data_IF_088986227341
#
_entry.id   IF_088986227341
#
_cell.length_a   1.000
_cell.length_b   1.000
_cell.length_c   1.000
_cell.angle_alpha   90.00
_cell.angle_beta   90.00
_cell.angle_gamma   90.00
#
_symmetry.space_group_name_H-M   'P 1'
#
loop_
_entity.id
_entity.type
_entity.pdbx_description
1 polymer ?
#
# COMPACT_ATOMS: atom_id res chain seq x y z
N UNK A 1 27.88 -10.43 -4.32
CA UNK A 1 27.93 -8.70 -4.13
C UNK A 1 28.99 -8.87 -3.18
N UNK A 2 30.32 -7.73 -2.70
CA UNK A 2 31.08 -8.34 -1.88
C UNK A 2 30.66 -6.86 -0.64
N UNK A 3 30.31 -5.90 -0.84
CA UNK A 3 29.59 -5.03 0.43
C UNK A 3 28.07 -5.88 0.99
N UNK A 4 27.86 -5.09 2.29
CA UNK A 4 26.55 -5.19 2.60
C UNK A 4 25.63 -4.30 1.85
N UNK A 5 24.68 -5.20 1.27
CA UNK A 5 23.30 -4.18 0.75
C UNK A 5 23.21 -3.47 1.55
N UNK A 6 22.43 -2.19 0.99
CA UNK A 6 21.70 -1.15 2.11
C UNK A 6 20.12 -1.31 2.17
N UNK A 7 19.26 -0.62 2.45
CA UNK A 7 18.22 -0.91 2.60
C UNK A 7 17.06 -0.79 1.04
N UNK A 8 17.68 -0.02 0.07
CA UNK A 8 17.38 0.37 -1.23
C UNK A 8 17.70 -1.05 -2.03
N UNK A 9 18.58 -1.37 -2.08
CA UNK A 9 18.88 -3.00 -2.77
C UNK A 9 18.01 -4.55 -2.33
N UNK A 10 18.03 -4.05 -0.59
CA UNK A 10 17.11 -5.15 -0.22
C UNK A 10 15.29 -4.98 -0.15
N UNK A 11 14.91 -3.64 -0.48
CA UNK A 11 14.20 -3.27 -0.83
C UNK A 11 13.04 -3.74 -1.71
N UNK A 12 14.39 -3.34 -2.83
CA UNK A 12 14.38 -3.89 -4.43
C UNK A 12 13.94 -5.47 -4.48
N UNK A 13 14.45 -6.43 -3.71
CA UNK A 13 14.61 -7.91 -3.83
C UNK A 13 13.64 -7.96 -3.28
N UNK A 14 12.79 -7.57 -2.00
CA UNK A 14 11.69 -7.78 -1.27
C UNK A 14 10.31 -7.40 -2.62
N UNK A 15 10.46 -6.77 -3.41
CA UNK A 15 9.57 -6.10 -4.21
C UNK A 15 9.61 -7.48 -5.46
N UNK A 16 10.48 -8.20 -5.80
CA UNK A 16 11.00 -8.64 -6.55
C UNK A 16 10.43 -10.27 -6.42
N UNK A 17 10.27 -10.45 -4.92
CA UNK A 17 9.63 -11.80 -3.96
C UNK A 17 8.19 -11.55 -4.33
N UNK A 18 7.77 -10.24 -4.17
CA UNK A 18 6.26 -10.21 -4.30
C UNK A 18 5.78 -10.06 -5.97
N UNK A 19 6.79 -10.16 -6.86
CA UNK A 19 6.44 -10.21 -8.47
C UNK A 19 6.24 -11.78 -8.55
N UNK A 20 7.61 -12.29 -7.65
CA UNK A 20 7.26 -13.91 -8.65
C UNK A 20 6.59 -14.30 -7.43
N UNK A 21 5.71 -14.10 -6.34
CA UNK A 21 4.96 -14.67 -5.38
C UNK A 21 6.13 -15.90 -4.85
N UNK A 22 7.49 -15.46 -4.24
CA UNK A 22 8.12 -16.21 -3.62
C UNK A 22 7.52 -15.78 -1.98
N UNK A 23 7.19 -16.13 -1.15
CA UNK A 23 6.42 -15.77 0.31
C UNK A 23 7.71 -15.87 1.26
N UNK A 24 8.03 -17.50 1.03
CA UNK A 24 9.28 -17.69 2.11
C UNK A 24 10.52 -17.00 2.01
N UNK A 25 11.26 -16.79 0.47
CA UNK A 25 12.28 -15.53 0.46
C UNK A 25 11.83 -14.26 1.16
N UNK A 26 10.65 -13.74 0.83
CA UNK A 26 10.11 -12.69 1.37
C UNK A 26 10.11 -12.37 2.99
N UNK A 27 9.60 -13.72 3.55
CA UNK A 27 9.63 -13.77 5.18
C UNK A 27 11.22 -13.44 5.56
N UNK A 28 11.94 -14.19 5.12
CA UNK A 28 13.18 -14.62 5.21
C UNK A 28 14.16 -13.07 4.98
N UNK A 29 13.73 -12.53 3.78
CA UNK A 29 14.67 -11.35 3.85
C UNK A 29 13.95 -10.22 5.10
N UNK A 30 12.74 -9.93 5.49
CA UNK A 30 12.16 -9.42 6.27
C UNK A 30 13.03 -9.40 7.97
N UNK A 31 13.25 -10.83 8.01
CA UNK A 31 13.80 -11.42 9.84
C UNK A 31 15.22 -11.13 9.18
N UNK A 32 16.17 -10.73 8.12
CA UNK A 32 17.27 -10.51 8.08
C UNK A 32 17.42 -8.99 8.16
N UNK A 33 16.31 -8.25 7.61
CA UNK A 33 16.43 -6.50 7.53
C UNK A 33 16.01 -6.46 9.28
N UNK A 34 14.96 -6.87 9.75
CA UNK A 34 15.21 -6.49 11.24
C UNK A 34 16.21 -6.75 12.42
N UNK A 35 16.77 -7.94 12.04
CA UNK A 35 17.71 -8.69 12.58
C UNK A 35 19.29 -7.25 12.61
N UNK A 36 19.28 -6.73 11.16
CA UNK A 36 20.26 -5.12 11.33
C UNK A 36 19.63 -4.11 11.70
N UNK A 37 18.52 -4.17 12.42
CA UNK A 37 17.96 -3.11 12.37
C UNK A 37 17.77 -2.19 11.05
N UNK A 38 17.37 -2.71 10.46
CA UNK A 38 16.90 -1.88 8.48
C UNK A 38 15.18 -1.84 8.57
N UNK A 39 14.82 -2.79 9.36
CA UNK A 39 13.34 -2.74 9.54
C UNK A 39 12.54 -0.98 9.81
N UNK A 40 11.86 -0.90 8.73
CA UNK A 40 11.23 0.75 8.10
C UNK A 40 10.02 0.00 8.06
N UNK A 41 8.84 0.57 8.27
CA UNK A 41 7.50 0.62 7.86
C UNK A 41 7.30 0.52 6.23
N UNK A 42 7.68 0.77 5.40
CA UNK A 42 7.94 0.19 4.18
C UNK A 42 8.67 -1.21 3.87
N UNK A 43 9.30 -1.94 5.02
CA UNK A 43 9.53 -3.47 4.53
C UNK A 43 8.61 -4.34 5.31
N UNK A 44 7.50 -3.83 6.36
CA UNK A 44 6.26 -4.38 6.59
C UNK A 44 5.10 -4.26 5.60
N UNK A 45 5.25 -3.56 4.76
CA UNK A 45 4.19 -2.91 3.71
C UNK A 45 4.45 -4.38 2.70
N UNK A 46 5.77 -3.94 2.19
CA UNK A 46 5.77 -4.96 1.17
C UNK A 46 5.29 -6.46 1.67
N UNK A 47 5.94 -6.22 3.20
CA UNK A 47 5.84 -8.30 3.58
C UNK A 47 3.99 -8.36 3.31
N UNK A 48 3.33 -6.84 3.61
CA UNK A 48 2.25 -7.15 3.63
C UNK A 48 1.22 -7.27 2.11
N UNK A 49 2.16 -6.83 1.26
CA UNK A 49 1.84 -6.93 0.01
C UNK A 49 1.81 -8.84 -0.93
N UNK A 50 3.08 -9.04 -0.48
CA UNK A 50 3.60 -10.40 -0.57
C UNK A 50 2.93 -11.39 0.00
N UNK A 51 1.93 -11.40 1.22
CA UNK A 51 0.92 -11.95 1.58
C UNK A 51 -0.16 -11.88 0.82
N UNK A 52 -0.67 -10.48 0.07
CA UNK A 52 -1.66 -10.35 -0.89
C UNK A 52 -1.68 -10.44 -1.64
N UNK A 53 -0.56 -10.78 -2.35
CA UNK A 53 -0.40 -11.20 -3.49
C UNK A 53 -0.38 -12.82 -4.01
N UNK A 54 0.05 -13.76 -2.50
CA UNK A 54 -0.62 -15.26 -2.56
C UNK A 54 -1.77 -15.24 -1.95
N UNK A 55 -3.04 -14.69 -1.62
CA UNK A 55 -3.75 -14.70 -1.23
C UNK A 55 -4.10 -14.58 0.17
N UNK A 56 -2.66 -14.62 1.37
CA UNK A 56 -2.82 -14.53 2.33
C UNK A 56 -2.77 -13.72 2.98
N UNK A 57 -4.70 -13.50 3.28
CA UNK A 57 -5.14 -12.31 3.86
C UNK A 57 -5.29 -12.00 4.98
N UNK A 58 -4.99 -13.28 6.35
CA UNK A 58 -5.26 -13.65 7.64
C UNK A 58 -3.60 -13.32 7.55
N UNK A 59 -2.68 -13.52 7.30
CA UNK A 59 -1.32 -12.91 7.68
C UNK A 59 -1.48 -11.55 7.34
N UNK A 60 -1.80 -10.70 6.12
CA UNK A 60 -2.40 -9.43 5.89
C UNK A 60 -2.84 -8.67 6.73
N UNK A 61 -3.76 -9.26 7.80
CA UNK A 61 -4.48 -9.01 8.75
C UNK A 61 -3.43 -8.42 10.35
N UNK A 62 -3.03 -10.15 10.49
CA UNK A 62 -1.97 -9.90 11.69
C UNK A 62 -0.99 -9.50 11.65
N UNK A 63 -0.27 -9.04 10.49
CA UNK A 63 0.72 -8.18 10.41
C UNK A 63 0.19 -6.59 10.52
N UNK A 64 -0.43 -6.39 9.56
CA UNK A 64 -1.37 -4.73 9.89
C UNK A 64 -1.74 -4.45 11.31
N UNK A 65 -2.02 -5.29 11.92
CA UNK A 65 -2.43 -5.49 13.34
C UNK A 65 -1.24 -5.01 13.86
N UNK A 66 -0.11 -5.60 14.17
CA UNK A 66 0.94 -5.85 14.76
C UNK A 66 1.85 -4.51 14.41
N UNK A 67 1.44 -4.02 12.87
CA UNK A 67 2.24 -2.70 12.53
C UNK A 67 1.69 -1.82 13.43
N UNK A 68 0.18 -1.70 13.55
CA UNK A 68 -0.50 -0.29 14.63
C UNK A 68 -0.22 -0.59 15.88
N UNK A 69 -0.07 -1.93 16.79
CA UNK A 69 0.18 -2.00 18.03
C UNK A 69 1.79 -1.71 17.92
N UNK A 70 2.63 -1.67 17.13
CA UNK A 70 3.95 -1.17 17.49
C UNK A 70 4.10 0.99 17.03
N UNK A 71 3.09 1.06 16.75
CA UNK A 71 2.87 2.26 16.03
C UNK A 71 3.79 2.51 14.86
N UNK A 72 4.26 1.24 14.03
CA UNK A 72 4.80 1.25 12.61
C UNK A 72 3.70 2.16 11.56
N UNK A 73 3.76 3.44 11.57
CA UNK A 73 2.80 4.00 10.53
C UNK A 73 3.93 4.17 8.87
N UNK A 74 3.26 3.91 7.83
CA UNK A 74 3.53 4.21 6.49
C UNK A 74 3.35 5.81 6.42
N UNK A 75 4.45 6.71 6.31
CA UNK A 75 4.17 8.12 5.39
C UNK A 75 3.00 7.93 4.82
N UNK A 76 1.77 8.54 5.15
CA UNK A 76 0.48 8.63 4.30
C UNK A 76 0.87 9.96 2.72
N UNK A 77 0.74 9.50 1.50
CA UNK A 77 0.43 10.11 0.19
C UNK A 77 0.11 11.20 0.76
N UNK A 78 0.04 12.52 0.53
CA UNK A 78 0.06 13.89 0.24
C UNK A 78 -0.06 14.31 -1.51
N UNK A 79 -1.53 14.91 -1.57
CA UNK A 79 -1.80 16.08 -2.70
C UNK A 79 -2.66 16.94 -2.30
N UNK A 80 -1.89 18.16 -2.82
CA UNK A 80 -2.26 19.39 -2.93
C UNK A 80 -3.16 19.98 -3.64
N UNK A 81 -4.32 20.76 -4.11
CA UNK A 81 -5.13 21.89 -5.28
C UNK A 81 -4.81 23.37 -4.34
N UNK A 82 -5.04 24.10 -5.12
CA UNK A 82 -5.15 25.39 -5.04
C UNK A 82 -6.19 26.28 -5.73
N UNK A 83 -6.82 26.35 -5.17
CA UNK A 83 -8.27 26.85 -5.69
C UNK A 83 -8.50 28.52 -4.89
N UNK A 84 -8.48 29.36 -5.87
CA UNK A 84 -8.72 30.65 -5.78
C UNK A 84 -7.79 31.18 -4.87
N UNK A 85 -6.39 30.77 -4.76
CA UNK A 85 -5.31 31.32 -3.61
C UNK A 85 -5.78 30.45 -2.20
N UNK A 86 -6.39 29.59 -2.61
CA UNK A 86 -6.40 28.77 -0.91
C UNK A 86 -5.75 27.30 -1.27
N UNK A 87 -4.99 27.23 -0.68
CA UNK A 87 -4.45 25.44 -0.59
C UNK A 87 -5.05 24.49 0.44
N UNK A 88 -5.40 23.47 -0.33
CA UNK A 88 -6.08 22.50 -0.14
C UNK A 88 -5.13 21.10 -0.07
N UNK A 89 -4.68 20.56 1.56
CA UNK A 89 -4.35 19.18 1.42
C UNK A 89 -5.02 18.26 1.53
N UNK A 90 -5.14 16.98 0.59
CA UNK A 90 -5.40 15.50 0.92
C UNK A 90 -4.88 14.81 1.42
N UNK A 91 -4.44 13.77 2.50
CA UNK A 91 -4.26 13.33 2.90
C UNK A 91 -4.88 11.51 3.05
N UNK A 92 -3.72 10.87 2.44
CA UNK A 92 -4.35 9.34 2.27
C UNK A 92 -5.23 8.86 3.16
N UNK A 93 -6.37 8.40 3.60
CA UNK A 93 -6.94 8.04 4.38
C UNK A 93 -7.68 8.68 5.78
N UNK A 94 -7.09 10.11 5.26
CA UNK A 94 -7.84 11.27 6.05
C UNK A 94 -9.55 11.51 5.79
N UNK A 95 -10.17 11.53 7.16
CA UNK A 95 -11.31 11.98 7.04
C UNK A 95 -12.06 12.66 7.74
N UNK A 96 -10.69 13.87 8.37
CA UNK A 96 -11.19 14.54 8.68
C UNK A 96 -11.75 16.17 8.65
N UNK A 97 -11.64 16.24 7.15
CA UNK A 97 -12.16 17.50 6.44
C UNK A 97 -13.56 17.61 6.66
N UNK A 98 -13.88 18.72 7.00
CA UNK A 98 -15.35 19.46 7.64
C UNK A 98 -16.12 19.05 6.67
N UNK A 99 -15.99 18.70 5.31
CA UNK A 99 -16.33 18.56 3.89
C UNK A 99 -16.24 17.36 3.47
N UNK A 100 -16.04 16.32 4.42
CA UNK A 100 -15.57 15.03 3.96
C UNK A 100 -16.84 13.85 3.59
N UNK A 101 -17.94 14.35 3.94
CA UNK A 101 -19.60 13.72 3.50
C UNK A 101 -19.82 14.21 2.10
N UNK A 102 -19.58 15.64 1.87
CA UNK A 102 -19.47 16.41 0.57
C UNK A 102 -18.70 15.59 -0.46
N UNK A 103 -17.39 15.22 -0.20
CA UNK A 103 -16.17 14.77 -1.24
C UNK A 103 -16.42 13.35 -1.66
N UNK A 104 -17.01 12.81 -0.77
CA UNK A 104 -17.62 11.26 -0.68
C UNK A 104 -18.77 11.45 -1.21
N UNK A 105 -19.49 12.01 -1.47
CA UNK A 105 -21.16 11.88 -2.29
C UNK A 105 -20.60 12.29 -3.72
N UNK A 106 -19.89 13.54 -3.74
CA UNK A 106 -19.20 13.90 -5.11
C UNK A 106 -18.43 12.69 -6.37
N UNK A 107 -17.51 12.04 -5.20
CA UNK A 107 -16.86 10.84 -5.72
C UNK A 107 -17.74 9.77 -6.22
N UNK A 108 -19.05 9.68 -5.43
CA UNK A 108 -19.88 8.39 -6.02
C UNK A 108 -20.97 8.74 -7.11
N UNK A 109 -21.06 10.35 -7.07
CA UNK A 109 -21.75 10.94 -8.37
C UNK A 109 -20.81 10.59 -9.60
N UNK A 110 -19.16 11.24 -9.29
CA UNK A 110 -18.41 10.86 -10.57
C UNK A 110 -18.32 9.47 -10.95
N UNK A 111 -18.07 7.82 -10.25
CA UNK A 111 -18.49 6.85 -10.17
C UNK A 111 -19.47 6.51 -10.94
N UNK A 112 -20.64 6.74 -10.68
CA UNK A 112 -21.92 6.49 -11.02
C UNK A 112 -22.34 6.73 -12.45
N UNK A 113 -21.74 8.39 -12.63
CA UNK A 113 -21.70 8.72 -14.38
C UNK A 113 -21.00 8.56 -15.47
N UNK A 114 -19.90 8.05 -14.32
CA UNK A 114 -18.42 7.42 -15.36
C UNK A 114 -19.28 5.92 -16.13
N UNK A 115 -19.11 5.08 -15.23
CA UNK A 115 -20.32 3.74 -15.33
C UNK A 115 -21.40 4.08 -16.32
N UNK A 116 -22.31 4.99 -16.34
CA UNK A 116 -23.47 5.24 -17.69
C UNK A 116 -22.90 5.33 -18.61
N UNK A 117 -21.53 6.15 -18.62
CA UNK A 117 -20.78 6.80 -20.06
C UNK A 117 -20.26 5.76 -20.95
N UNK A 118 -19.85 4.93 -20.56
CA UNK A 118 -18.51 3.55 -20.82
C UNK A 118 -17.75 3.24 -20.16
N UNK A 119 -17.98 1.82 -19.51
CA UNK A 119 -17.15 1.16 -19.29
C UNK A 119 -17.32 -0.42 -19.11
N UNK A 120 -17.74 -1.40 -19.77
CA UNK A 120 -18.07 -2.70 -19.84
C UNK A 120 -16.96 -3.31 -18.57
N UNK A 121 -16.77 -3.72 -17.82
CA UNK A 121 -15.46 -4.62 -17.11
C UNK A 121 -15.18 -5.73 -18.06
N UNK A 122 -14.46 -5.77 -19.44
CA UNK A 122 -13.34 -6.54 -19.59
C UNK A 122 -12.23 -6.67 -18.91
N UNK A 123 -12.18 -7.07 -17.47
CA UNK A 123 -11.24 -7.84 -17.24
C UNK A 123 -11.17 -8.90 -15.69
N UNK A 124 -12.18 -9.80 -16.30
CA UNK A 124 -12.30 -11.11 -14.91
C UNK A 124 -12.18 -12.01 -15.68
N UNK A 125 -11.98 -12.48 -17.34
CA UNK A 125 -11.61 -13.75 -17.85
C UNK A 125 -10.00 -14.08 -18.33
N UNK A 126 -9.53 -14.18 -17.19
CA UNK A 126 -8.71 -15.15 -17.02
C UNK A 126 -8.61 -16.76 -16.37
N UNK A 127 -9.14 -17.28 -17.87
CA UNK A 127 -9.39 -18.66 -18.05
C UNK A 127 -7.81 -19.12 -18.04
N UNK A 128 -8.05 -21.05 -17.03
CA UNK A 128 -6.85 -21.25 -16.73
C UNK A 128 -5.23 -21.67 -16.19
#
# INVERSE_FOLDING_TARGET
MPMEPDSYVLGALLNACRVHGDVELGKEMVKHLSGKSLDHSGVHVLLSNIYASANQWDDVTVLRKGMEEKKVRKVPGCSLVEVNGEVFEFVAGDRSHVLMDKIMLASLVIDKHLKSHCFDRDDDKITE
#
